data_IF_514611510342
#
_entry.id   IF_514611510342
#
_cell.length_a   1.000
_cell.length_b   1.000
_cell.length_c   1.000
_cell.angle_alpha   90.00
_cell.angle_beta   90.00
_cell.angle_gamma   90.00
#
_symmetry.space_group_name_H-M   'P 1'
#
loop_
_entity.id
_entity.type
_entity.pdbx_description
1 polymer ?
#
# COMPACT_ATOMS: atom_id res chain seq x y z
N UNK A 1 42.51 -18.97 -3.97
CA UNK A 1 41.56 -18.23 -4.93
C UNK A 1 40.55 -19.12 -5.47
N UNK A 2 40.80 -20.57 -6.25
CA UNK A 2 39.34 -21.10 -6.76
C UNK A 2 38.11 -20.85 -5.79
N UNK A 3 38.60 -21.59 -4.28
CA UNK A 3 37.51 -21.74 -2.97
C UNK A 3 36.81 -20.79 -2.66
N UNK A 4 37.40 -19.64 -2.37
CA UNK A 4 37.58 -18.12 -1.91
C UNK A 4 36.41 -17.89 -2.96
N UNK A 5 36.58 -17.56 -4.46
CA UNK A 5 35.44 -17.42 -4.85
C UNK A 5 34.35 -18.21 -5.60
N UNK A 6 34.20 -19.37 -4.91
CA UNK A 6 32.82 -20.55 -4.49
C UNK A 6 32.34 -19.74 -3.59
N UNK A 7 32.91 -19.84 -2.49
CA UNK A 7 32.17 -19.36 -1.40
C UNK A 7 31.79 -17.95 -1.58
N UNK A 8 32.22 -16.58 -2.15
CA UNK A 8 32.20 -15.44 -2.28
C UNK A 8 31.09 -15.18 -3.31
N UNK A 9 30.91 -15.75 -4.24
CA UNK A 9 29.99 -15.47 -5.37
C UNK A 9 28.55 -15.49 -4.66
N UNK A 10 27.90 -16.86 -4.27
CA UNK A 10 26.47 -17.35 -3.83
C UNK A 10 26.64 -15.85 -2.23
N UNK A 11 27.07 -15.50 -1.76
CA UNK A 11 26.98 -14.64 -0.74
C UNK A 11 26.72 -12.60 -1.42
N UNK A 12 27.20 -12.93 -2.59
CA UNK A 12 26.70 -11.40 -3.09
C UNK A 12 25.86 -11.45 -3.98
N UNK A 13 25.61 -12.84 -4.41
CA UNK A 13 24.19 -12.84 -5.11
C UNK A 13 23.11 -12.66 -3.77
N UNK A 14 23.16 -13.32 -2.99
CA UNK A 14 22.26 -12.71 -2.07
C UNK A 14 22.18 -11.65 -1.22
N UNK A 15 23.47 -11.01 -1.29
CA UNK A 15 23.15 -9.34 -0.92
C UNK A 15 22.43 -8.96 -1.83
N UNK A 16 22.90 -9.00 -2.97
CA UNK A 16 21.91 -8.12 -4.07
C UNK A 16 20.87 -8.41 -4.29
N UNK A 17 20.06 -9.77 -4.06
CA UNK A 17 18.64 -10.48 -3.93
C UNK A 17 17.52 -9.51 -2.51
N UNK A 18 18.79 -9.46 -1.56
CA UNK A 18 18.42 -8.71 -0.64
C UNK A 18 17.73 -7.34 -0.76
N UNK A 19 18.60 -6.52 -1.75
CA UNK A 19 18.84 -5.15 -1.75
C UNK A 19 17.83 -5.09 -2.49
N UNK A 20 17.39 -5.90 -3.89
CA UNK A 20 15.75 -6.56 -4.49
C UNK A 20 14.56 -6.38 -3.93
N UNK A 21 15.01 -7.28 -2.39
CA UNK A 21 13.49 -7.59 -1.89
C UNK A 21 13.02 -6.20 -0.97
N UNK A 22 14.01 -5.43 -0.53
CA UNK A 22 13.41 -4.21 0.10
C UNK A 22 13.51 -3.42 -0.94
N UNK A 23 13.83 -3.10 -1.72
CA UNK A 23 13.53 -2.00 -3.01
C UNK A 23 12.36 -2.36 -3.37
N UNK A 24 11.71 -3.35 -3.91
CA UNK A 24 10.12 -3.69 -3.63
C UNK A 24 9.46 -4.04 -2.60
N UNK A 25 10.03 -3.82 -1.10
CA UNK A 25 9.21 -3.80 -0.14
C UNK A 25 8.63 -2.28 -0.37
N UNK A 26 9.88 -1.05 -0.65
CA UNK A 26 9.83 0.04 0.08
C UNK A 26 9.13 0.86 -1.06
N UNK A 27 9.28 0.55 -2.15
CA UNK A 27 8.52 0.93 -3.72
C UNK A 27 6.78 0.99 -2.92
N UNK A 28 6.43 -0.80 -2.84
CA UNK A 28 5.24 -0.94 -2.96
C UNK A 28 4.26 -0.23 -1.49
N UNK A 29 5.71 -0.13 -0.08
CA UNK A 29 4.80 0.82 0.59
C UNK A 29 4.56 2.32 0.22
N UNK A 30 5.63 2.97 -0.89
CA UNK A 30 5.58 4.20 -0.65
C UNK A 30 4.60 4.41 -1.44
N UNK A 31 3.79 3.60 -2.49
CA UNK A 31 2.52 3.52 -3.79
C UNK A 31 1.58 3.61 -2.68
N UNK A 32 1.00 2.67 -1.95
CA UNK A 32 0.00 2.39 -1.15
C UNK A 32 -0.24 3.59 -0.29
N UNK A 33 0.86 3.80 0.19
CA UNK A 33 1.12 4.83 1.00
C UNK A 33 0.32 6.10 0.37
N UNK A 34 0.86 6.97 -0.84
CA UNK A 34 0.58 7.97 -1.38
C UNK A 34 -0.71 7.88 -1.86
N UNK A 35 -1.09 6.21 -1.87
CA UNK A 35 -2.33 6.38 -2.74
C UNK A 35 -3.49 6.52 -1.68
N UNK A 36 -3.26 6.18 -0.29
CA UNK A 36 -4.24 5.95 0.81
C UNK A 36 -4.50 7.36 1.28
N UNK A 37 -3.20 8.52 1.13
CA UNK A 37 -3.26 9.63 1.37
C UNK A 37 -4.22 10.30 0.34
N UNK A 38 -4.12 10.07 -0.78
CA UNK A 38 -4.85 11.05 -2.29
C UNK A 38 -6.20 10.03 -2.10
N UNK A 39 -6.40 8.79 -1.78
CA UNK A 39 -7.61 8.88 -1.52
C UNK A 39 -8.49 9.07 -0.58
N UNK A 40 -8.35 9.15 0.75
CA UNK A 40 -8.46 9.74 1.77
C UNK A 40 -8.76 10.79 1.49
N UNK A 41 -8.31 11.95 0.90
CA UNK A 41 -8.15 13.37 0.73
C UNK A 41 -9.89 13.87 -0.32
N UNK A 42 -9.80 12.42 -1.17
CA UNK A 42 -10.91 12.74 -2.15
C UNK A 42 -12.19 11.90 -1.70
N UNK A 43 -12.02 11.22 -0.63
CA UNK A 43 -12.82 10.48 0.37
C UNK A 43 -14.02 11.98 1.37
N UNK A 44 -13.17 12.89 1.59
CA UNK A 44 -13.59 13.87 2.29
C UNK A 44 -13.80 14.75 1.75
N UNK A 45 -13.79 15.36 0.27
CA UNK A 45 -14.78 16.11 -0.69
C UNK A 45 -15.74 15.49 -0.59
N UNK A 46 -15.87 14.38 -0.34
CA UNK A 46 -17.62 13.83 -0.63
C UNK A 46 -18.83 14.23 0.23
N UNK A 47 -20.05 13.82 -0.08
CA UNK A 47 -21.06 14.55 0.94
C UNK A 47 -21.77 13.76 1.82
N UNK A 48 -21.34 12.43 1.44
CA UNK A 48 -22.18 11.37 1.72
C UNK A 48 -21.14 10.22 1.61
N UNK A 49 -21.72 9.26 2.69
CA UNK A 49 -20.43 7.97 2.98
C UNK A 49 -20.46 7.30 1.87
N UNK A 50 -21.40 6.80 0.84
CA UNK A 50 -21.30 6.11 -0.13
C UNK A 50 -20.75 6.65 -1.37
N UNK A 51 -20.76 8.03 -0.98
CA UNK A 51 -20.30 8.84 -2.90
C UNK A 51 -18.51 8.82 -2.25
N UNK A 52 -18.60 8.97 -0.78
CA UNK A 52 -16.99 8.72 -0.59
C UNK A 52 -15.95 7.86 -0.74
N UNK A 53 -16.87 6.49 -0.38
CA UNK A 53 -16.68 5.23 -0.68
C UNK A 53 -16.41 4.76 -1.91
N UNK A 54 -16.94 5.67 -2.95
CA UNK A 54 -17.06 5.42 -4.45
C UNK A 54 -15.88 6.34 -5.04
N UNK A 55 -15.13 7.23 -4.44
CA UNK A 55 -14.30 7.82 -4.91
C UNK A 55 -12.82 7.88 -4.60
N UNK A 56 -12.75 7.20 -3.15
CA UNK A 56 -11.85 6.30 -3.02
C UNK A 56 -11.46 5.37 -3.51
N UNK A 57 -12.33 4.53 -3.91
CA UNK A 57 -12.09 3.67 -4.86
C UNK A 57 -11.63 4.01 -6.11
N UNK A 58 -12.17 4.51 -6.68
CA UNK A 58 -11.62 5.30 -7.84
C UNK A 58 -10.16 5.96 -8.00
N UNK A 59 -9.63 6.11 -6.85
CA UNK A 59 -8.63 6.61 -6.80
C UNK A 59 -7.61 5.37 -6.20
N UNK A 60 -8.02 4.91 -5.74
CA UNK A 60 -7.06 3.47 -5.98
C UNK A 60 -6.81 3.02 -6.69
N UNK A 61 -7.87 2.68 -7.85
CA UNK A 61 -8.12 1.77 -8.76
C UNK A 61 -7.37 3.11 -10.26
N UNK A 62 -7.04 3.47 -10.01
CA UNK A 62 -6.54 4.60 -11.10
C UNK A 62 -4.99 4.61 -10.32
N UNK A 63 -4.28 4.41 -9.06
CA UNK A 63 -3.45 4.56 -8.70
C UNK A 63 -2.76 3.23 -8.82
N UNK A 64 -3.84 2.36 -8.37
CA UNK A 64 -2.80 0.67 -8.52
C UNK A 64 -3.36 0.17 -9.71
N UNK A 65 -2.07 0.17 -10.81
CA UNK A 65 -3.25 -0.68 -12.19
C UNK A 65 -3.00 -1.79 -11.95
N UNK A 66 -2.85 -2.60 -11.16
CA UNK A 66 -3.10 -4.17 -11.10
C UNK A 66 -3.48 -4.66 -9.46
N UNK A 67 -4.31 -3.77 -8.78
CA UNK A 67 -4.92 -4.25 -7.95
C UNK A 67 -5.22 -5.94 -7.23
N UNK A 68 -4.84 -6.54 -8.13
CA UNK A 68 -4.67 -7.97 -8.18
C UNK A 68 -3.99 -8.31 -6.85
N UNK A 69 -3.31 -7.90 -6.21
CA UNK A 69 -2.47 -7.85 -5.21
C UNK A 69 -2.81 -7.34 -4.00
N UNK A 70 -3.79 -6.61 -4.30
CA UNK A 70 -4.03 -5.71 -2.68
C UNK A 70 -5.56 -6.33 -2.32
N UNK A 71 -5.98 -6.36 -1.07
CA UNK A 71 -7.40 -6.36 -0.69
C UNK A 71 -8.45 -5.67 -1.40
N UNK A 72 -9.53 -5.26 -1.25
CA UNK A 72 -9.84 -4.55 -1.19
C UNK A 72 -9.84 -3.30 -0.14
N UNK A 73 -9.68 -2.27 -0.50
CA UNK A 73 -9.44 -0.47 -0.14
C UNK A 73 -10.90 -0.69 0.88
N UNK A 74 -10.60 -0.43 2.46
CA UNK A 74 -11.03 -0.47 3.80
C UNK A 74 -11.53 1.38 3.80
N UNK A 75 -12.81 2.00 4.17
CA UNK A 75 -12.87 2.74 3.64
C UNK A 75 -14.16 3.49 5.22
N UNK A 76 -13.38 3.86 6.04
CA UNK A 76 -14.06 3.49 7.54
C UNK A 76 -13.90 5.30 8.12
N UNK A 77 -14.78 5.86 8.41
CA UNK A 77 -15.30 7.18 8.81
C UNK A 77 -16.43 7.33 9.71
N UNK A 78 -16.92 8.32 10.50
CA UNK A 78 -17.84 8.54 10.81
C UNK A 78 -18.47 9.97 9.61
N UNK A 79 -19.45 10.24 9.00
CA UNK A 79 -20.02 11.30 8.20
C UNK A 79 -20.37 12.28 8.58
N UNK A 80 -20.02 12.96 9.75
CA UNK A 80 -20.29 13.47 11.26
C UNK A 80 -19.68 15.26 10.78
N UNK A 81 -20.01 16.46 10.94
CA UNK A 81 -19.56 17.53 11.57
C UNK A 81 -18.32 17.10 12.35
N UNK A 82 -17.12 17.47 12.41
CA UNK A 82 -15.93 17.10 13.14
C UNK A 82 -15.57 15.47 13.06
N UNK A 83 -15.96 14.92 12.28
CA UNK A 83 -16.00 13.49 11.80
C UNK A 83 -14.39 13.07 10.98
N UNK A 84 -14.05 11.89 10.99
CA UNK A 84 -12.73 11.68 10.29
C UNK A 84 -13.24 10.64 9.25
N UNK A 85 -12.43 10.65 7.99
CA UNK A 85 -12.65 9.47 7.17
C UNK A 85 -11.37 8.93 6.97
N UNK A 86 -10.97 7.57 7.26
CA UNK A 86 -10.08 7.10 7.23
C UNK A 86 -9.56 5.92 5.92
N UNK A 87 -8.75 5.93 5.32
CA UNK A 87 -8.85 4.44 4.44
C UNK A 87 -7.83 3.46 4.92
N UNK A 88 -7.90 2.16 4.61
CA UNK A 88 -7.01 1.46 4.97
C UNK A 88 -6.50 0.33 3.75
N UNK A 89 -5.42 0.00 3.17
CA UNK A 89 -4.85 -0.89 1.78
C UNK A 89 -4.08 -1.46 2.70
N UNK A 90 -4.00 -2.60 2.05
CA UNK A 90 -3.70 -4.54 2.67
C UNK A 90 -3.00 -5.00 0.83
N UNK A 91 -1.75 -4.60 1.01
CA UNK A 91 -1.01 -5.30 -0.44
C UNK A 91 -0.15 -6.47 0.24
N UNK A 92 -0.19 -7.09 -0.56
CA UNK A 92 1.10 -8.23 -1.08
C UNK A 92 2.22 -8.08 -1.77
N UNK A 93 3.30 -7.64 -1.63
CA UNK A 93 4.41 -7.80 -2.07
C UNK A 93 5.32 -9.14 -2.27
N UNK A 94 5.39 -9.85 -3.82
CA UNK A 94 5.75 -10.66 -4.11
C UNK A 94 7.01 -11.17 -4.50
N UNK A 95 7.37 -12.33 -3.92
CA UNK A 95 9.06 -12.46 -3.57
C UNK A 95 9.36 -13.81 -3.86
N UNK A 96 8.14 -14.48 -4.66
CA UNK A 96 8.50 -15.71 -4.96
C UNK A 96 9.75 -15.89 -6.34
N UNK A 97 10.25 -15.14 -7.19
CA UNK A 97 11.21 -15.20 -7.76
C UNK A 97 12.63 -15.34 -7.09
N UNK A 98 12.28 -14.75 -5.77
CA UNK A 98 13.63 -14.96 -4.53
C UNK A 98 13.46 -16.27 -3.67
N UNK A 99 13.18 -17.14 -3.77
CA UNK A 99 12.95 -18.43 -2.96
C UNK A 99 14.08 -18.53 -2.95
N UNK A 100 15.24 -18.76 -3.26
CA UNK A 100 16.38 -19.32 -3.62
C UNK A 100 17.36 -18.50 -1.88
N UNK A 101 17.00 -17.55 -1.47
CA UNK A 101 17.53 -16.90 -0.23
C UNK A 101 16.63 -17.36 1.22
N UNK A 102 16.19 -17.27 0.94
CA UNK A 102 14.48 -18.26 2.13
C UNK A 102 13.92 -17.03 2.54
N UNK A 103 13.53 -16.32 1.95
CA UNK A 103 12.28 -15.12 1.91
C UNK A 103 10.93 -15.75 1.54
N UNK A 104 10.21 -15.74 2.71
CA UNK A 104 8.43 -16.34 1.99
C UNK A 104 8.59 -15.64 0.87
N UNK A 105 7.02 -16.28 0.44
CA UNK A 105 6.67 -16.67 -1.23
C UNK A 105 5.96 -14.90 -1.27
N UNK A 106 5.56 -14.64 -0.57
CA UNK A 106 5.01 -12.78 -0.15
C UNK A 106 4.63 -12.52 0.99
N UNK A 107 4.95 -11.42 1.37
CA UNK A 107 4.55 -10.46 2.41
C UNK A 107 3.63 -9.31 2.28
N UNK A 108 2.86 -9.47 3.48
CA UNK A 108 1.76 -8.22 3.50
C UNK A 108 2.09 -6.97 3.98
N UNK A 109 1.97 -6.29 3.95
CA UNK A 109 1.96 -4.56 3.72
C UNK A 109 0.85 -3.73 3.91
N UNK A 110 0.98 -3.16 5.07
CA UNK A 110 -0.18 -1.78 5.37
C UNK A 110 -0.11 -0.94 5.17
N UNK A 111 -1.15 0.14 5.09
CA UNK A 111 -0.96 1.48 4.85
C UNK A 111 -2.41 2.31 5.23
N UNK A 112 -2.43 3.37 5.90
CA UNK A 112 -3.45 3.94 6.02
C UNK A 112 -3.46 5.68 6.16
N UNK A 113 -4.82 5.89 6.06
CA UNK A 113 -4.49 7.72 6.14
C UNK A 113 -5.71 7.91 6.40
N UNK A 114 -5.83 8.65 7.35
CA UNK A 114 -6.84 10.01 8.36
C UNK A 114 -7.03 11.14 7.29
N UNK A 115 -8.24 11.72 7.82
CA UNK A 115 -8.76 13.01 6.93
C UNK A 115 -9.60 13.58 7.52
N UNK A 116 -9.23 14.91 8.89
CA UNK A 116 -10.97 15.09 9.51
C UNK A 116 -11.72 15.55 8.49
N UNK A 117 -13.06 15.73 8.99
CA UNK A 117 -14.06 16.10 7.79
C UNK A 117 -14.57 17.68 8.52
N UNK A 118 -14.81 18.29 7.30
CA UNK A 118 -15.05 19.77 7.40
C UNK A 118 -16.19 20.31 8.31
N UNK A 119 -15.99 20.41 9.76
CA UNK A 119 -17.39 20.86 10.76
C UNK A 119 -18.38 22.24 9.90
N UNK A 120 -18.10 22.48 8.84
CA UNK A 120 -18.70 23.65 8.21
C UNK A 120 -19.58 22.80 7.24
N UNK A 121 -19.37 21.65 7.02
CA UNK A 121 -19.99 20.95 5.93
C UNK A 121 -21.27 20.40 6.11
N UNK A 122 -22.19 20.55 5.66
CA UNK A 122 -23.43 19.29 5.66
C UNK A 122 -23.41 18.48 4.87
N UNK A 123 -23.34 16.95 6.19
CA UNK A 123 -23.35 15.90 5.24
C UNK A 123 -24.88 14.61 5.47
N UNK A 124 -24.91 13.84 4.13
CA UNK A 124 -26.04 13.59 4.31
C UNK A 124 -26.15 12.21 3.77
#
# INVERSE_FOLDING_TARGET
MAVELVLLAPAVVAILLLVVAFGRYVAVRGDIEATARDAAREASLQASADQARAAALDVVDASLETSSRCAPAQVLGDWAPDGEVRVVLTCRVDYSDLGLVGLPGSLSVDADSAVPLDPYRSYR
#
